data_IF_543651673636
#
_entry.id   IF_543651673636
#
_cell.length_a   1.000
_cell.length_b   1.000
_cell.length_c   1.000
_cell.angle_alpha   90.00
_cell.angle_beta   90.00
_cell.angle_gamma   90.00
#
_symmetry.space_group_name_H-M   'P 1'
#
loop_
_entity.id
_entity.type
_entity.pdbx_description
1 polymer ?
#
# COMPACT_ATOMS: atom_id res chain seq x y z
N UNK A 1 11.23 22.61 -13.41
CA UNK A 1 11.34 22.21 -11.40
C UNK A 1 10.65 21.43 -11.44
N UNK A 2 10.17 20.27 -12.74
CA UNK A 2 9.79 18.92 -12.05
C UNK A 2 10.83 17.92 -13.03
N UNK A 3 11.50 18.54 -13.95
CA UNK A 3 12.77 17.51 -14.18
C UNK A 3 13.48 17.33 -12.70
N UNK A 4 13.65 17.74 -12.35
CA UNK A 4 14.83 17.87 -10.82
C UNK A 4 14.37 16.35 -10.50
N UNK A 5 12.57 15.96 -10.10
CA UNK A 5 12.45 15.32 -9.24
C UNK A 5 12.51 14.03 -10.45
N UNK A 6 12.63 13.83 -11.37
CA UNK A 6 12.78 12.57 -12.29
C UNK A 6 14.34 11.79 -12.19
N UNK A 7 15.25 13.18 -12.32
CA UNK A 7 16.72 12.34 -11.75
C UNK A 7 16.61 11.67 -10.67
N UNK A 8 15.66 12.21 -9.55
CA UNK A 8 16.24 12.01 -8.33
C UNK A 8 15.39 10.87 -8.36
N UNK A 9 13.98 10.61 -8.61
CA UNK A 9 13.37 9.49 -8.35
C UNK A 9 14.11 8.19 -9.01
N UNK A 10 14.87 8.36 -10.20
CA UNK A 10 15.75 7.25 -10.90
C UNK A 10 17.02 6.79 -10.04
N UNK A 11 17.26 7.63 -9.65
CA UNK A 11 18.44 7.57 -9.03
C UNK A 11 18.33 6.51 -7.55
N UNK A 12 17.19 7.40 -6.55
CA UNK A 12 16.55 6.05 -5.46
C UNK A 12 16.25 5.09 -5.90
N UNK A 13 15.39 4.99 -7.18
CA UNK A 13 14.86 3.57 -7.34
C UNK A 13 16.05 2.34 -7.88
N UNK A 14 17.74 3.11 -8.11
CA UNK A 14 18.88 2.20 -8.63
C UNK A 14 19.25 2.00 -6.91
N UNK A 15 19.52 3.06 -6.41
CA UNK A 15 20.06 2.97 -5.32
C UNK A 15 19.30 1.94 -3.97
N UNK A 16 17.97 2.08 -3.94
CA UNK A 16 17.52 0.96 -2.50
C UNK A 16 17.70 0.35 -2.79
N UNK A 17 17.53 -0.66 -1.42
CA UNK A 17 18.02 -1.86 -1.22
C UNK A 17 16.37 -2.59 -2.33
N UNK A 18 16.22 -4.00 -2.48
CA UNK A 18 15.51 -4.40 -3.41
C UNK A 18 15.15 -5.19 -2.29
N UNK A 19 13.19 -5.05 -2.39
CA UNK A 19 12.74 -5.84 -2.09
C UNK A 19 12.45 -7.45 -2.34
N UNK A 20 13.20 -8.77 -1.53
CA UNK A 20 12.96 -9.87 -2.01
C UNK A 20 11.75 -10.62 -2.18
N UNK A 21 11.67 -11.28 -3.33
CA UNK A 21 10.66 -11.85 -3.97
C UNK A 21 9.71 -12.93 -2.15
N UNK A 22 10.84 -13.41 -1.91
CA UNK A 22 10.48 -14.29 -0.69
C UNK A 22 9.91 -13.58 0.51
N UNK A 23 10.10 -11.84 0.64
CA UNK A 23 9.45 -11.58 1.61
C UNK A 23 7.71 -11.01 1.06
N UNK A 24 7.82 -11.18 -0.30
CA UNK A 24 6.35 -10.82 -0.79
C UNK A 24 5.76 -12.09 -0.82
N UNK A 25 6.22 -13.35 -1.36
CA UNK A 25 5.43 -14.53 -0.75
C UNK A 25 5.12 -15.04 0.57
N UNK A 26 6.03 -14.82 1.42
CA UNK A 26 6.26 -14.89 3.02
C UNK A 26 4.75 -13.99 3.54
N UNK A 27 4.38 -12.54 2.85
CA UNK A 27 3.41 -11.83 3.31
C UNK A 27 2.12 -11.73 2.49
N UNK A 28 2.12 -12.40 1.37
CA UNK A 28 1.03 -13.51 0.68
C UNK A 28 0.43 -14.66 1.36
N UNK A 29 1.61 -15.22 1.74
CA UNK A 29 1.02 -16.51 2.70
C UNK A 29 0.80 -16.57 3.80
N UNK A 30 -0.04 -14.64 4.23
CA UNK A 30 -1.01 -14.89 5.63
C UNK A 30 -2.26 -14.97 5.53
N UNK A 31 -2.43 -14.63 3.87
CA UNK A 31 -3.96 -14.75 3.88
C UNK A 31 -4.24 -15.68 2.67
N UNK A 32 -5.47 -16.78 3.01
CA UNK A 32 -5.55 -17.65 1.82
C UNK A 32 -6.17 -16.99 0.41
N UNK A 33 -6.31 -15.80 -0.03
CA UNK A 33 -6.64 -15.30 -0.80
C UNK A 33 -5.60 -14.42 -1.51
N UNK A 34 -5.98 -14.31 -2.65
CA UNK A 34 -4.24 -13.28 -3.41
C UNK A 34 -5.19 -12.39 -4.66
N UNK A 35 -6.75 -12.06 -4.26
CA UNK A 35 -7.54 -11.34 -5.40
C UNK A 35 -7.08 -9.59 -5.46
N UNK A 36 -6.95 -9.29 -4.47
CA UNK A 36 -7.25 -7.44 -4.36
C UNK A 36 -6.04 -7.22 -3.45
N UNK A 37 -5.28 -6.45 -3.96
CA UNK A 37 -3.98 -5.88 -2.82
C UNK A 37 -4.52 -4.72 -2.80
N UNK A 38 -3.69 -3.50 -1.95
CA UNK A 38 -3.50 -2.15 -1.67
C UNK A 38 -2.42 -2.14 -1.15
N UNK A 39 -1.28 -1.25 -1.96
CA UNK A 39 -0.25 -0.85 -1.40
C UNK A 39 0.46 0.58 -1.49
N UNK A 40 0.42 0.94 0.14
CA UNK A 40 0.06 2.23 0.91
C UNK A 40 1.32 3.02 0.17
N UNK A 41 1.82 4.40 0.03
CA UNK A 41 2.65 4.70 -0.29
C UNK A 41 3.86 4.15 -1.15
N UNK A 42 3.47 3.41 -2.11
CA UNK A 42 4.40 2.31 -3.34
C UNK A 42 5.46 2.84 -3.99
N UNK A 43 6.00 4.76 -3.30
CA UNK A 43 6.99 5.63 -4.23
C UNK A 43 7.28 5.11 -5.17
N UNK A 44 8.81 4.44 -5.84
CA UNK A 44 9.13 4.18 -7.21
C UNK A 44 8.27 3.13 -7.95
N UNK A 45 7.49 2.42 -7.05
CA UNK A 45 6.60 1.12 -7.27
C UNK A 45 7.12 -0.25 -7.26
N UNK A 46 8.08 -0.07 -6.35
CA UNK A 46 8.42 -1.46 -6.22
C UNK A 46 7.93 -2.98 -5.24
N UNK A 47 6.68 -2.65 -4.96
CA UNK A 47 5.71 -3.38 -4.32
C UNK A 47 4.54 -3.47 -5.24
N UNK A 48 4.15 -2.16 -6.45
CA UNK A 48 3.30 -2.23 -7.19
C UNK A 48 3.14 -2.52 -8.15
N UNK A 49 2.40 -2.96 -8.89
CA UNK A 49 2.38 -3.36 -10.48
C UNK A 49 1.06 -2.36 -11.02
N UNK A 50 0.50 -0.99 -10.39
CA UNK A 50 -0.37 -0.21 -10.42
C UNK A 50 -0.13 0.54 -9.53
N UNK A 51 -0.29 2.31 -9.71
CA UNK A 51 0.07 3.50 -9.16
C UNK A 51 -1.60 3.71 -8.95
N UNK A 52 -2.37 4.22 -7.73
CA UNK A 52 -3.02 4.55 -7.12
C UNK A 52 -2.94 5.99 -6.15
N UNK A 53 -3.08 7.02 -6.41
CA UNK A 53 -2.87 7.67 -5.27
C UNK A 53 -2.95 7.95 -4.21
N UNK A 54 -2.61 7.79 -3.24
CA UNK A 54 -3.43 7.79 -1.67
C UNK A 54 -3.69 8.57 -0.81
N UNK A 55 -3.97 9.70 -0.43
CA UNK A 55 -4.30 10.96 0.59
C UNK A 55 -3.94 10.49 1.85
N UNK A 56 -3.14 11.25 2.17
CA UNK A 56 -2.67 10.59 3.74
C UNK A 56 -3.95 11.09 4.80
N UNK A 57 -4.79 11.32 4.08
CA UNK A 57 -6.10 12.26 5.05
C UNK A 57 -7.28 11.46 4.78
N UNK A 58 -7.16 10.71 3.77
CA UNK A 58 -8.63 10.63 3.18
C UNK A 58 -9.61 9.64 4.12
N UNK A 59 -10.76 10.24 3.88
CA UNK A 59 -12.11 10.05 4.72
C UNK A 59 -12.35 8.93 4.21
N UNK A 60 -13.39 7.80 5.00
CA UNK A 60 -13.93 6.48 4.93
C UNK A 60 -15.12 6.29 3.65
N UNK A 61 -15.22 7.21 3.34
CA UNK A 61 -16.48 7.29 2.08
C UNK A 61 -15.34 7.61 1.00
N UNK A 62 -13.93 8.36 0.72
CA UNK A 62 -13.54 8.52 -0.42
C UNK A 62 -12.80 6.98 -0.29
N UNK A 63 -12.34 6.82 0.62
CA UNK A 63 -11.40 4.92 0.51
C UNK A 63 -12.37 4.21 -0.20
N UNK A 64 -13.98 4.15 0.08
CA UNK A 64 -14.72 3.29 -0.40
C UNK A 64 -15.19 3.84 -2.04
N UNK A 65 -14.70 5.07 -2.77
CA UNK A 65 -14.94 5.25 -3.83
C UNK A 65 -13.66 5.50 -4.83
N UNK A 66 -12.43 5.73 -3.76
CA UNK A 66 -11.10 5.95 -4.89
C UNK A 66 -10.18 4.56 -4.68
N UNK A 67 -10.42 3.41 -3.68
CA UNK A 67 -9.47 2.79 -3.21
C UNK A 67 -10.73 0.98 -3.47
N UNK A 68 -11.10 1.11 -2.76
CA UNK A 68 -11.88 -0.45 -2.95
C UNK A 68 -13.14 -0.69 -1.46
N UNK A 69 -14.17 -1.18 -1.77
CA UNK A 69 -15.60 -1.32 -1.27
C UNK A 69 -15.30 -1.82 0.27
N UNK A 70 -16.15 -1.71 1.08
CA UNK A 70 -15.81 -2.48 2.75
C UNK A 70 -15.33 -3.93 2.35
N UNK A 71 -14.74 -4.07 2.73
CA UNK A 71 -14.49 -5.90 3.65
C UNK A 71 -13.80 -6.12 1.96
N UNK A 72 -13.53 -6.28 1.34
CA UNK A 72 -13.49 -6.42 -0.06
C UNK A 72 -11.57 -6.70 -0.47
N UNK A 73 -10.66 -6.45 0.32
CA UNK A 73 -9.49 -6.72 0.20
C UNK A 73 -8.64 -7.91 1.07
N UNK A 74 -8.30 -8.53 0.44
CA UNK A 74 -7.12 -9.65 1.13
C UNK A 74 -5.78 -9.37 1.59
N UNK A 75 -5.24 -8.21 0.91
CA UNK A 75 -3.96 -7.57 1.93
C UNK A 75 -3.98 -6.15 1.58
N UNK A 76 -3.54 -5.26 3.02
CA UNK A 76 -2.86 -3.78 2.82
C UNK A 76 -1.26 -3.89 2.88
N UNK A 77 -0.42 -3.38 2.34
CA UNK A 77 0.59 -3.06 2.38
C UNK A 77 1.03 -1.83 3.08
N UNK A 78 2.32 -1.20 3.56
CA UNK A 78 2.68 -0.19 3.94
C UNK A 78 4.13 0.15 4.20
N UNK A 79 4.85 -0.11 3.57
CA UNK A 79 6.50 -0.59 3.51
C UNK A 79 7.24 1.12 4.28
N UNK A 80 7.69 1.74 3.59
CA UNK A 80 8.36 3.33 4.15
C UNK A 80 7.39 4.27 4.77
N UNK A 81 6.58 4.31 4.28
CA UNK A 81 4.96 5.38 4.33
C UNK A 81 4.20 5.75 5.78
N UNK A 82 4.65 4.54 6.80
CA UNK A 82 4.39 4.80 7.44
C UNK A 82 3.95 6.04 8.56
N UNK A 83 5.21 6.51 8.82
CA UNK A 83 5.78 7.54 9.38
C UNK A 83 4.57 9.13 8.29
N UNK A 84 4.27 8.87 7.63
CA UNK A 84 3.60 10.29 6.99
C UNK A 84 2.18 10.49 7.29
N UNK A 85 1.90 8.99 7.73
CA UNK A 85 0.52 8.65 7.34
C UNK A 85 -0.31 9.16 8.63
N UNK A 86 -1.77 9.27 9.18
CA UNK A 86 -2.38 9.88 10.69
C UNK A 86 -2.60 8.29 10.45
N UNK A 87 -1.89 7.68 11.75
CA UNK A 87 -1.79 6.16 12.11
C UNK A 87 -3.42 6.09 12.49
N UNK A 88 -3.75 6.74 13.07
CA UNK A 88 -5.30 6.22 13.79
C UNK A 88 -6.86 6.34 12.77
N UNK A 89 -6.42 7.55 11.77
CA UNK A 89 -7.37 7.17 10.91
C UNK A 89 -6.89 5.91 9.65
N UNK A 90 -5.47 5.68 9.02
CA UNK A 90 -5.41 5.08 8.51
C UNK A 90 -5.34 3.60 9.19
N UNK A 91 -5.30 3.37 10.30
CA UNK A 91 -5.75 1.77 10.82
C UNK A 91 -7.36 1.64 11.01
N UNK A 92 -8.03 2.71 10.66
CA UNK A 92 -9.60 2.49 10.79
C UNK A 92 -9.94 2.02 9.24
N UNK A 93 -9.23 2.92 8.12
CA UNK A 93 -9.42 2.47 7.02
C UNK A 93 -9.08 1.26 6.91
N UNK A 94 -7.77 0.71 6.48
CA UNK A 94 -7.47 -0.60 6.97
C UNK A 94 -8.73 -1.68 6.89
N UNK A 95 -8.58 -1.47 8.38
CA UNK A 95 -9.96 -2.28 8.82
C UNK A 95 -11.55 -2.18 8.43
N UNK A 96 -11.58 -1.15 8.19
CA UNK A 96 -12.88 -1.07 6.89
C UNK A 96 -12.70 -1.66 5.83
N UNK A 97 -11.79 -1.96 4.75
CA UNK A 97 -11.20 -2.28 3.21
C UNK A 97 -10.83 -3.89 3.48
N UNK A 98 -10.52 -4.42 4.78
CA UNK A 98 -10.02 -5.59 5.11
C UNK A 98 -11.09 -6.65 4.80
N UNK A 99 -11.07 -7.53 4.19
CA UNK A 99 -12.02 -8.67 4.25
C UNK A 99 -11.55 -9.66 6.12
N UNK A 100 -12.70 -9.79 6.40
CA UNK A 100 -13.30 -10.38 7.65
C UNK A 100 -13.32 -11.99 7.12
N UNK A 101 -12.86 -13.18 8.30
CA UNK A 101 -12.12 -12.81 8.89
C UNK A 101 -10.07 -12.63 8.61
N UNK A 102 -10.11 -12.97 7.22
CA UNK A 102 -8.62 -13.49 7.10
C UNK A 102 -7.92 -12.12 6.20
N UNK A 103 -8.18 -10.85 6.23
CA UNK A 103 -7.71 -10.00 6.01
C UNK A 103 -6.54 -9.58 6.61
N UNK A 104 -5.65 -9.06 5.99
CA UNK A 104 -3.84 -9.04 6.40
C UNK A 104 -3.16 -8.02 6.06
N UNK A 105 -2.80 -6.97 6.97
CA UNK A 105 -1.98 -6.18 6.66
C UNK A 105 -0.85 -6.14 7.32
N UNK A 106 0.48 -5.81 6.46
CA UNK A 106 1.62 -5.68 6.66
C UNK A 106 2.27 -4.43 6.45
N UNK A 107 2.80 -3.87 7.83
CA UNK A 107 3.28 -2.27 7.76
C UNK A 107 4.11 -2.20 8.71
#
# INVERSE_FOLDING_TARGET
MADLFIKQVKQYAENRPDCPKELFEFIASKTPFHNLVWDVGTGSGQAAQSFKYTSPIMSISEVEQKIAPKSSLDLVTATQALHWLNLPSFYQQVKWVLKKPHGVIAA
#
